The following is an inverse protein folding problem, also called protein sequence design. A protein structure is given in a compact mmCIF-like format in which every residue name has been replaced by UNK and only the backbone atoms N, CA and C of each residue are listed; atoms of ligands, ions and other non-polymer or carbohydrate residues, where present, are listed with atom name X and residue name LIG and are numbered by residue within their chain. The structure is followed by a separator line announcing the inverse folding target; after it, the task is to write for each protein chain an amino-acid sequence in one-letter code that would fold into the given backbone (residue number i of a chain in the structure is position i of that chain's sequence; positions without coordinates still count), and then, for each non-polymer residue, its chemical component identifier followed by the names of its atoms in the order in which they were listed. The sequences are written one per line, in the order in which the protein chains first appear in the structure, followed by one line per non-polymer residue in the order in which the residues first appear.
data_IF_241277446167
#
_entry.id   IF_241277446167
#
_cell.length_a   1.000
_cell.length_b   1.000
_cell.length_c   1.000
_cell.angle_alpha   90.00
_cell.angle_beta   90.00
_cell.angle_gamma   90.00
#
_symmetry.space_group_name_H-M   'P 1'
#
loop_
_entity.id
_entity.type
_entity.pdbx_description
1 polymer ?
#
# COMPACT_ATOMS: atom_id res chain seq x y z
N UNK A 1 1.92 3.40 -42.47
CA UNK A 1 1.45 3.69 -40.89
C UNK A 1 1.96 2.80 -39.75
N UNK A 2 2.31 3.30 -38.87
CA UNK A 2 2.96 2.05 -37.77
C UNK A 2 1.68 1.98 -36.54
N UNK A 3 0.82 1.37 -36.88
CA UNK A 3 -0.38 0.70 -35.82
C UNK A 3 -0.14 -0.63 -35.76
N UNK A 4 -1.05 -1.24 -34.94
CA UNK A 4 -1.48 -2.56 -34.40
C UNK A 4 -3.26 -2.36 -34.87
N UNK A 5 -3.28 -3.88 -35.56
CA UNK A 5 -4.88 -4.44 -35.55
C UNK A 5 -6.21 -4.65 -34.45
N UNK A 6 -5.28 -4.78 -33.09
CA UNK A 6 -5.95 -5.29 -32.21
C UNK A 6 -5.48 -4.73 -31.23
N UNK A 7 -5.96 -4.77 -30.05
CA UNK A 7 -5.86 -4.83 -28.61
C UNK A 7 -4.50 -5.37 -27.86
N UNK A 8 -5.63 -6.43 -28.39
CA UNK A 8 -4.52 -7.90 -28.21
C UNK A 8 -3.17 -8.21 -28.55
N UNK A 9 -2.94 -7.57 -29.76
CA UNK A 9 -1.66 -7.63 -30.29
C UNK A 9 -0.55 -6.42 -29.44
N UNK A 10 -0.96 -5.73 -28.70
CA UNK A 10 -0.09 -4.97 -27.53
C UNK A 10 0.15 -6.40 -26.42
N UNK A 11 -0.27 -6.94 -26.09
CA UNK A 11 -0.44 -7.72 -24.95
C UNK A 11 1.22 -8.02 -24.66
N UNK A 12 1.80 -8.02 -23.76
CA UNK A 12 3.13 -8.42 -23.59
C UNK A 12 4.08 -7.49 -24.04
N UNK A 13 5.22 -7.91 -24.27
CA UNK A 13 6.42 -6.56 -24.95
C UNK A 13 6.30 -5.43 -23.79
N UNK A 14 6.04 -5.81 -22.34
CA UNK A 14 5.99 -5.09 -20.97
C UNK A 14 7.70 -4.73 -21.10
N UNK A 15 7.29 -3.06 -20.26
CA UNK A 15 9.19 -2.84 -19.92
C UNK A 15 9.69 -3.43 -18.60
N UNK A 16 10.97 -3.04 -18.92
CA UNK A 16 12.32 -3.44 -17.79
C UNK A 16 12.40 -1.97 -17.34
N UNK A 17 12.49 -1.35 -15.92
CA UNK A 17 12.60 -0.15 -15.22
C UNK A 17 13.03 -0.32 -14.11
N UNK A 18 14.46 0.12 -14.30
CA UNK A 18 15.17 0.07 -13.40
C UNK A 18 15.12 0.96 -11.89
N UNK A 19 14.96 0.61 -10.36
CA UNK A 19 14.46 1.28 -9.63
C UNK A 19 15.50 1.76 -8.72
N UNK A 20 15.57 3.09 -8.31
CA UNK A 20 16.65 3.90 -7.71
C UNK A 20 16.08 3.93 -6.25
N UNK A 21 14.90 5.00 -6.19
CA UNK A 21 15.05 5.56 -4.48
C UNK A 21 14.50 4.22 -3.67
N UNK A 22 13.84 3.42 -4.17
CA UNK A 22 13.24 2.08 -3.76
C UNK A 22 14.20 0.80 -3.02
N UNK A 23 15.51 1.41 -3.76
CA UNK A 23 16.65 0.65 -3.31
C UNK A 23 17.60 1.18 -2.99
N UNK A 24 17.47 2.41 -2.74
CA UNK A 24 19.08 2.90 -1.99
C UNK A 24 19.51 2.09 -1.02
N UNK A 25 20.94 2.07 -1.51
CA UNK A 25 21.49 1.88 -0.37
C UNK A 25 21.79 0.38 -0.92
N UNK A 26 20.96 -0.59 -1.37
CA UNK A 26 21.38 -1.84 -1.88
C UNK A 26 22.40 -1.89 -3.40
N UNK A 27 23.34 -3.07 -3.01
CA UNK A 27 24.54 -3.24 -4.40
C UNK A 27 24.05 -3.49 -5.54
N UNK A 28 22.92 -4.76 -5.83
CA UNK A 28 22.57 -5.13 -6.82
C UNK A 28 21.71 -4.14 -7.54
N UNK A 29 21.60 -4.39 -9.00
CA UNK A 29 20.62 -3.71 -9.87
C UNK A 29 19.50 -4.49 -10.12
N UNK A 30 18.41 -3.68 -9.46
CA UNK A 30 17.21 -4.05 -9.19
C UNK A 30 15.74 -3.47 -10.62
N UNK A 31 15.64 -4.75 -11.33
CA UNK A 31 14.60 -3.70 -12.39
C UNK A 31 13.34 -4.39 -12.13
N UNK A 32 12.41 -3.57 -12.25
CA UNK A 32 11.07 -4.00 -12.03
C UNK A 32 10.37 -4.19 -13.85
N UNK A 33 9.57 -5.59 -13.96
CA UNK A 33 9.10 -5.96 -14.96
C UNK A 33 7.50 -5.59 -14.67
N UNK A 34 7.13 -4.58 -15.90
CA UNK A 34 5.99 -3.76 -15.09
C UNK A 34 4.76 -4.89 -16.06
N UNK A 35 3.74 -5.66 -15.42
CA UNK A 35 2.99 -5.94 -16.47
C UNK A 35 1.80 -5.62 -16.16
N UNK A 36 1.32 -4.89 -14.93
CA UNK A 36 0.33 -3.38 -15.61
C UNK A 36 0.58 -2.72 -16.95
N UNK A 37 1.40 -2.63 -17.40
CA UNK A 37 1.48 -1.89 -18.65
C UNK A 37 0.62 -2.42 -20.05
N UNK A 38 0.07 -3.83 -19.49
CA UNK A 38 -0.90 -5.00 -20.52
C UNK A 38 -2.16 -4.08 -20.70
N UNK A 39 -2.79 -4.52 -21.98
CA UNK A 39 -3.90 -3.33 -22.19
C UNK A 39 -5.16 -3.40 -21.23
N UNK A 40 -5.34 -4.78 -20.33
CA UNK A 40 -6.39 -4.82 -19.29
C UNK A 40 -4.95 -4.12 -18.16
N UNK A 41 -4.35 -4.17 -17.98
CA UNK A 41 -3.85 -3.47 -16.54
C UNK A 41 -3.04 -5.02 -16.16
N UNK A 42 -2.80 -5.94 -16.09
CA UNK A 42 -2.54 -6.74 -15.69
C UNK A 42 -1.90 -7.68 -16.27
N UNK A 43 -0.62 -9.04 -15.68
CA UNK A 43 -0.54 -10.17 -16.00
C UNK A 43 -1.17 -10.79 -16.65
N UNK A 44 -2.20 -11.29 -16.08
CA UNK A 44 -3.74 -11.88 -16.68
C UNK A 44 -3.82 -11.82 -17.87
N UNK A 45 -3.92 -10.62 -18.71
CA UNK A 45 -4.00 -10.69 -20.06
C UNK A 45 -3.28 -11.79 -20.98
N UNK A 46 -1.63 -11.86 -20.49
CA UNK A 46 -1.44 -13.16 -21.26
C UNK A 46 -2.07 -14.18 -21.12
N UNK A 47 -2.24 -15.01 -19.80
CA UNK A 47 -3.27 -16.03 -19.62
C UNK A 47 -4.04 -16.19 -20.40
N UNK A 48 -5.14 -14.80 -20.25
CA UNK A 48 -6.36 -14.35 -21.06
C UNK A 48 -6.83 -14.92 -22.30
N UNK A 49 -5.31 -14.46 -23.12
CA UNK A 49 -5.26 -14.63 -24.55
C UNK A 49 -4.63 -16.06 -24.49
N UNK A 50 -3.76 -16.17 -24.29
CA UNK A 50 -3.08 -17.77 -24.40
C UNK A 50 -3.87 -18.98 -24.36
N UNK A 51 -4.90 -19.11 -23.33
CA UNK A 51 -5.86 -20.06 -22.60
C UNK A 51 -7.23 -20.22 -23.70
N UNK A 52 -7.43 -18.83 -24.22
CA UNK A 52 -8.60 -18.65 -25.60
C UNK A 52 -8.14 -19.10 -26.41
N UNK A 53 -7.12 -19.14 -27.03
CA UNK A 53 -6.48 -19.26 -28.56
C UNK A 53 -6.38 -20.77 -28.12
N UNK A 54 -5.89 -21.41 -27.62
CA UNK A 54 -5.71 -22.57 -27.54
C UNK A 54 -6.80 -23.69 -27.47
N UNK A 55 -7.77 -22.98 -26.70
CA UNK A 55 -9.23 -23.53 -26.78
C UNK A 55 -10.15 -23.69 -28.37
N UNK A 56 -9.37 -22.67 -28.87
CA UNK A 56 -10.09 -22.55 -30.27
C UNK A 56 -9.12 -23.72 -31.29
N UNK A 57 -7.85 -22.96 -30.81
CA UNK A 57 -6.92 -24.23 -31.83
C UNK A 57 -7.20 -25.58 -31.47
N UNK A 58 -7.50 -26.09 -30.25
CA UNK A 58 -8.07 -27.39 -29.93
C UNK A 58 -9.50 -27.93 -30.44
N UNK A 59 -10.68 -27.05 -30.84
CA UNK A 59 -11.94 -27.30 -30.63
C UNK A 59 -12.36 -26.90 -29.35
N UNK A 60 -12.24 -26.85 -28.68
CA UNK A 60 -13.04 -26.91 -26.84
C UNK A 60 -13.80 -25.28 -27.24
N UNK A 61 -12.91 -23.99 -27.79
CA UNK A 61 -14.08 -23.16 -27.60
C UNK A 61 -14.29 -23.03 -29.09
N UNK A 62 -15.82 -22.71 -29.55
CA UNK A 62 -16.18 -22.41 -30.96
C UNK A 62 -16.75 -21.45 -31.24
N UNK A 63 -16.76 -20.71 -32.29
CA UNK A 63 -17.39 -19.26 -32.55
C UNK A 63 -18.52 -19.04 -32.22
N UNK A 64 -18.75 -17.86 -30.94
CA UNK A 64 -19.70 -17.59 -30.62
C UNK A 64 -20.22 -18.46 -29.36
N UNK A 65 -19.19 -19.38 -28.95
CA UNK A 65 -19.24 -20.24 -27.52
C UNK A 65 -19.31 -19.23 -26.28
N UNK A 66 -19.34 -19.86 -25.30
CA UNK A 66 -19.33 -19.37 -23.85
C UNK A 66 -18.38 -19.32 -22.71
N UNK A 67 -17.73 -18.52 -22.38
CA UNK A 67 -16.48 -18.63 -21.51
C UNK A 67 -17.11 -18.41 -20.45
N UNK A 68 -17.05 -19.44 -19.13
CA UNK A 68 -17.58 -19.23 -17.88
C UNK A 68 -16.13 -19.64 -16.90
N UNK A 69 -16.12 -18.74 -16.15
CA UNK A 69 -14.77 -18.61 -15.16
C UNK A 69 -15.08 -18.61 -13.73
N UNK A 70 -14.82 -18.89 -12.87
CA UNK A 70 -14.77 -18.45 -11.32
C UNK A 70 -13.67 -17.81 -10.66
N UNK A 71 -13.91 -16.31 -11.22
CA UNK A 71 -12.88 -15.33 -11.12
C UNK A 71 -13.42 -14.13 -10.72
N UNK A 72 -12.69 -13.17 -9.75
CA UNK A 72 -12.97 -11.78 -8.89
C UNK A 72 -11.85 -10.87 -9.52
N UNK A 73 -10.60 -11.43 -10.07
CA UNK A 73 -9.98 -10.42 -10.06
C UNK A 73 -9.36 -10.29 -11.68
N UNK A 74 -8.23 -10.08 -11.94
CA UNK A 74 -7.08 -9.78 -13.35
C UNK A 74 -7.45 -10.53 -14.26
N UNK A 75 -7.78 -11.94 -13.70
CA UNK A 75 -7.77 -13.17 -14.88
C UNK A 75 -8.85 -12.65 -15.68
N UNK A 76 -10.05 -12.67 -14.73
CA UNK A 76 -11.48 -11.48 -15.59
C UNK A 76 -11.27 -10.95 -16.39
N UNK A 77 -10.41 -9.97 -16.31
CA UNK A 77 -10.49 -8.54 -17.06
C UNK A 77 -9.53 -9.37 -17.88
N UNK A 78 -8.84 -10.07 -18.18
CA UNK A 78 -7.92 -10.41 -19.56
C UNK A 78 -8.69 -11.40 -20.06
N UNK A 79 -9.62 -12.47 -19.89
CA UNK A 79 -10.48 -13.04 -20.12
C UNK A 79 -11.57 -12.27 -20.81
N UNK A 80 -11.89 -11.21 -20.37
CA UNK A 80 -13.29 -10.27 -20.69
C UNK A 80 -12.91 -9.48 -22.32
N UNK A 81 -11.61 -8.91 -22.03
CA UNK A 81 -10.99 -8.18 -23.15
C UNK A 81 -10.41 -9.35 -24.34
N UNK A 82 -10.26 -10.11 -24.38
CA UNK A 82 -9.98 -11.67 -25.30
C UNK A 82 -11.24 -11.78 -25.95
N UNK A 83 -12.69 -11.80 -24.91
CA UNK A 83 -13.70 -12.15 -25.37
C UNK A 83 -14.60 -11.56 -26.54
N UNK A 84 -14.53 -10.18 -25.85
CA UNK A 84 -15.10 -8.79 -26.23
C UNK A 84 -14.82 -8.63 -27.74
N UNK A 85 -13.60 -9.15 -27.90
CA UNK A 85 -12.59 -9.11 -29.61
C UNK A 85 -12.95 -9.98 -30.15
N UNK A 86 -12.99 -11.26 -29.39
CA UNK A 86 -13.53 -12.33 -30.53
C UNK A 86 -14.56 -13.15 -30.81
N UNK A 87 -15.54 -11.95 -30.28
CA UNK A 87 -16.79 -12.32 -29.86
C UNK A 87 -17.45 -13.61 -29.05
N UNK A 88 -17.33 -13.71 -28.18
CA UNK A 88 -17.34 -14.86 -27.31
C UNK A 88 -18.53 -14.13 -26.02
N UNK A 89 -19.31 -15.05 -25.65
CA UNK A 89 -20.16 -14.33 -24.56
C UNK A 89 -19.23 -14.71 -23.46
N UNK A 90 -19.73 -14.33 -22.28
CA UNK A 90 -18.87 -14.88 -20.81
C UNK A 90 -19.93 -14.61 -19.66
N UNK A 91 -20.00 -15.75 -18.89
CA UNK A 91 -20.37 -15.57 -17.33
C UNK A 91 -19.31 -15.79 -16.64
N UNK A 92 -19.35 -14.59 -15.56
CA UNK A 92 -17.89 -14.79 -14.75
C UNK A 92 -18.80 -14.78 -13.14
N UNK A 93 -18.36 -15.83 -12.36
CA UNK A 93 -19.12 -16.04 -11.35
C UNK A 93 -17.91 -16.24 -9.88
N UNK A 94 -18.70 -15.23 -9.12
CA UNK A 94 -18.06 -14.28 -8.11
C UNK A 94 -18.52 -14.71 -6.76
N UNK A 95 -17.68 -14.39 -5.73
CA UNK A 95 -18.57 -14.23 -4.06
C UNK A 95 -19.09 -12.97 -3.84
N UNK A 96 -19.83 -12.75 -3.05
CA UNK A 96 -20.60 -11.71 -2.89
C UNK A 96 -19.76 -10.43 -2.12
N UNK A 97 -18.41 -10.81 -1.55
CA UNK A 97 -17.62 -9.87 -0.86
C UNK A 97 -17.14 -9.17 -2.13
N UNK A 98 -17.15 -8.72 -3.55
CA UNK A 98 -16.62 -8.41 -4.17
C UNK A 98 -16.99 -7.10 -4.43
N UNK A 99 -15.92 -6.41 -4.62
CA UNK A 99 -16.73 -4.71 -4.65
C UNK A 99 -17.35 -4.40 -6.01
N UNK A 100 -18.53 -3.11 -6.20
CA UNK A 100 -19.05 -3.28 -6.69
C UNK A 100 -18.64 -2.24 -8.33
N UNK A 101 -17.49 -2.16 -8.09
CA UNK A 101 -16.42 -1.48 -8.94
C UNK A 101 -16.48 -2.96 -9.38
N UNK A 102 -15.76 -4.24 -9.22
CA UNK A 102 -14.98 -5.09 -10.05
C UNK A 102 -16.20 -6.11 -11.38
N UNK A 103 -17.30 -5.58 -10.10
CA UNK A 103 -19.01 -6.28 -10.95
C UNK A 103 -19.06 -5.67 -12.20
N UNK A 104 -19.02 -4.18 -12.17
CA UNK A 104 -19.53 -3.25 -13.12
C UNK A 104 -18.28 -3.48 -14.24
N UNK A 105 -17.02 -3.82 -13.86
CA UNK A 105 -15.46 -3.36 -14.98
C UNK A 105 -16.24 -4.50 -16.06
N UNK A 106 -16.67 -5.85 -15.09
CA UNK A 106 -16.79 -7.00 -16.10
C UNK A 106 -17.89 -6.23 -17.08
N UNK A 107 -19.16 -6.69 -16.63
CA UNK A 107 -20.21 -6.11 -17.34
C UNK A 107 -19.98 -5.07 -18.47
N UNK A 108 -19.19 -4.01 -17.99
CA UNK A 108 -18.52 -3.13 -19.01
C UNK A 108 -17.74 -3.70 -20.15
N UNK A 109 -17.50 -5.02 -19.93
CA UNK A 109 -16.96 -5.53 -21.35
C UNK A 109 -18.40 -6.74 -21.68
N UNK A 110 -19.13 -6.71 -21.47
CA UNK A 110 -20.49 -7.30 -22.19
C UNK A 110 -20.47 -8.76 -21.48
N UNK A 111 -19.91 -8.88 -20.07
CA UNK A 111 -20.09 -10.22 -19.35
C UNK A 111 -21.31 -9.79 -18.51
N UNK A 112 -22.03 -11.62 -18.51
CA UNK A 112 -22.72 -11.51 -17.18
C UNK A 112 -21.45 -12.42 -15.93
N UNK A 113 -22.82 -11.47 -14.92
CA UNK A 113 -21.55 -12.07 -13.54
C UNK A 113 -22.88 -12.76 -12.62
N UNK A 114 -22.49 -13.49 -11.91
CA UNK A 114 -23.29 -14.64 -11.32
C UNK A 114 -22.77 -14.32 -9.85
N UNK A 115 -23.46 -14.35 -8.58
CA UNK A 115 -23.15 -13.48 -7.46
C UNK A 115 -23.26 -14.94 -6.69
N UNK A 116 -22.58 -15.07 -5.95
CA UNK A 116 -22.42 -16.30 -5.21
C UNK A 116 -21.95 -16.47 -3.55
N UNK A 117 -23.08 -16.81 -2.46
CA UNK A 117 -21.97 -16.48 -1.20
C UNK A 117 -20.86 -16.72 -1.11
N UNK A 118 -19.93 -16.31 -0.41
CA UNK A 118 -18.50 -16.18 0.18
C UNK A 118 -18.72 -17.16 1.36
N UNK A 119 -19.89 -17.56 2.27
CA UNK A 119 -19.09 -18.09 3.50
C UNK A 119 -20.04 -19.55 3.41
N UNK A 120 -19.06 -19.90 2.45
CA UNK A 120 -20.10 -21.69 1.91
C UNK A 120 -18.40 -22.29 2.01
N UNK A 121 -18.36 -23.71 2.29
CA UNK A 121 -17.59 -24.53 2.09
C UNK A 121 -16.79 -24.89 0.38
N UNK A 122 -15.72 -24.75 -0.41
CA UNK A 122 -15.72 -24.57 -1.46
C UNK A 122 -16.65 -26.11 -2.24
N UNK A 123 -16.23 -27.25 -1.73
CA UNK A 123 -17.16 -27.98 -2.21
C UNK A 123 -18.69 -28.13 -1.79
N UNK A 124 -19.53 -26.93 -1.28
CA UNK A 124 -20.52 -26.42 -1.36
C UNK A 124 -21.08 -26.18 -2.51
N UNK A 125 -22.73 -26.87 -3.37
CA UNK A 125 -23.26 -26.23 -4.66
C UNK A 125 -23.94 -25.25 -4.66
N UNK A 126 -23.74 -24.60 -3.44
CA UNK A 126 -23.80 -23.02 -3.78
C UNK A 126 -21.97 -22.10 -4.15
N UNK A 127 -21.15 -22.88 -4.17
CA UNK A 127 -19.97 -21.99 -4.05
C UNK A 127 -19.71 -21.78 -5.31
N UNK A 128 -18.72 -20.69 -5.56
CA UNK A 128 -18.70 -19.84 -6.63
C UNK A 128 -17.71 -20.83 -7.45
N UNK A 129 -16.74 -21.53 -7.01
CA UNK A 129 -16.34 -22.86 -8.10
C UNK A 129 -17.49 -23.69 -8.43
N UNK A 130 -18.39 -24.37 -7.62
CA UNK A 130 -19.36 -25.47 -7.81
C UNK A 130 -20.19 -24.65 -8.54
N UNK A 131 -20.65 -23.61 -8.97
CA UNK A 131 -21.50 -22.61 -9.66
C UNK A 131 -21.00 -22.68 -11.22
N UNK A 132 -19.81 -21.85 -11.05
CA UNK A 132 -18.86 -22.20 -12.65
C UNK A 132 -19.18 -23.12 -13.23
N UNK A 133 -18.53 -24.85 -12.11
CA UNK A 133 -18.30 -25.85 -13.13
C UNK A 133 -19.46 -26.57 -13.28
N UNK A 134 -21.15 -26.17 -12.69
CA UNK A 134 -22.13 -26.20 -12.99
C UNK A 134 -22.75 -25.73 -14.22
N UNK A 135 -22.26 -24.65 -14.62
CA UNK A 135 -22.24 -23.47 -15.63
C UNK A 135 -21.66 -23.83 -16.60
N UNK A 136 -20.22 -24.42 -16.91
CA UNK A 136 -19.62 -24.85 -17.74
C UNK A 136 -20.25 -25.88 -18.16
N UNK A 137 -20.68 -27.05 -17.08
CA UNK A 137 -21.63 -28.20 -17.92
C UNK A 137 -22.99 -27.96 -18.96
N UNK A 138 -23.79 -27.12 -18.22
CA UNK A 138 -24.89 -27.19 -18.45
C UNK A 138 -25.32 -26.27 -19.51
N UNK A 139 -24.39 -25.14 -19.96
CA UNK A 139 -24.15 -23.86 -20.79
C UNK A 139 -23.86 -24.79 -22.26
N UNK A 140 -25.09 -25.08 -23.32
CA UNK A 140 -24.01 -25.28 -24.93
C UNK A 140 -23.24 -24.87 -25.30
N UNK A 141 -21.89 -25.51 -25.52
CA UNK A 141 -21.00 -24.88 -25.83
C UNK A 141 -19.90 -23.84 -25.05
N UNK A 142 -20.10 -24.27 -23.65
CA UNK A 142 -19.18 -23.38 -22.61
C UNK A 142 -18.09 -24.29 -22.82
N UNK A 143 -16.54 -23.42 -21.95
CA UNK A 143 -15.70 -23.84 -22.00
C UNK A 143 -14.83 -22.97 -20.76
N UNK A 144 -14.62 -24.14 -20.01
CA UNK A 144 -14.06 -22.93 -18.61
C UNK A 144 -12.31 -23.04 -19.00
N UNK A 145 -11.46 -22.10 -18.52
CA UNK A 145 -10.28 -21.93 -19.05
C UNK A 145 -9.51 -22.44 -17.59
N UNK A 146 -9.98 -22.56 -16.35
CA UNK A 146 -9.63 -22.95 -15.14
C UNK A 146 -7.97 -22.60 -15.16
N UNK A 147 -7.67 -21.21 -14.67
CA UNK A 147 -6.49 -20.78 -14.28
C UNK A 147 -5.57 -21.33 -13.55
N UNK A 148 -6.06 -22.18 -12.87
CA UNK A 148 -5.34 -23.21 -11.32
C UNK A 148 -4.78 -24.72 -11.79
N UNK A 149 -5.25 -25.13 -13.22
CA UNK A 149 -5.18 -26.32 -13.64
C UNK A 149 -4.63 -26.34 -15.33
N UNK A 150 -5.18 -25.08 -16.20
CA UNK A 150 -4.92 -25.07 -17.04
C UNK A 150 -3.32 -25.33 -17.25
N UNK A 151 -2.93 -26.18 -17.97
CA UNK A 151 -1.24 -25.98 -18.52
C UNK A 151 -0.99 -24.74 -19.08
N UNK A 152 -1.77 -24.09 -20.02
CA UNK A 152 -1.56 -22.97 -21.09
C UNK A 152 -1.58 -21.75 -19.74
N UNK A 153 -1.48 -21.39 -18.33
CA UNK A 153 -1.11 -20.67 -17.72
C UNK A 153 0.32 -20.83 -17.73
N UNK A 154 0.83 -21.51 -17.22
CA UNK A 154 2.50 -21.53 -16.93
C UNK A 154 3.03 -21.59 -18.37
N UNK A 155 2.51 -22.02 -19.28
CA UNK A 155 3.05 -22.10 -21.00
C UNK A 155 3.08 -20.88 -21.51
N UNK A 156 2.22 -19.91 -20.93
CA UNK A 156 2.06 -18.57 -21.65
C UNK A 156 3.02 -17.60 -21.34
N UNK A 157 3.94 -17.81 -20.08
CA UNK A 157 4.54 -17.31 -19.69
C UNK A 157 6.39 -17.66 -20.38
N UNK A 158 5.79 -18.87 -20.24
CA UNK A 158 7.20 -19.80 -20.73
C UNK A 158 7.86 -19.42 -22.16
N UNK A 159 6.55 -18.79 -22.87
CA UNK A 159 7.00 -18.42 -24.25
C UNK A 159 6.83 -17.10 -24.97
N UNK A 160 6.06 -16.17 -23.46
CA UNK A 160 6.92 -14.91 -23.63
C UNK A 160 7.10 -14.35 -22.70
N UNK A 161 6.79 -14.10 -21.58
CA UNK A 161 7.22 -13.26 -20.21
C UNK A 161 9.06 -13.49 -19.70
N UNK A 162 9.03 -14.88 -19.84
CA UNK A 162 10.20 -15.78 -19.91
C UNK A 162 11.54 -14.86 -20.86
N UNK A 163 11.08 -15.42 -22.22
CA UNK A 163 11.42 -14.88 -23.23
C UNK A 163 12.15 -13.50 -23.10
N UNK A 164 10.95 -12.39 -22.87
CA UNK A 164 11.04 -11.07 -22.90
C UNK A 164 12.07 -10.55 -21.77
N UNK A 165 12.02 -11.06 -20.78
CA UNK A 165 13.24 -10.90 -19.58
C UNK A 165 14.21 -11.01 -19.67
N UNK A 166 14.59 -12.09 -20.25
CA UNK A 166 15.85 -12.60 -21.06
C UNK A 166 16.61 -11.80 -22.00
N UNK A 167 15.78 -11.41 -23.26
CA UNK A 167 16.12 -10.30 -24.09
C UNK A 167 16.27 -9.27 -23.43
N UNK A 168 15.53 -8.82 -22.62
CA UNK A 168 15.83 -7.41 -22.25
C UNK A 168 16.76 -7.24 -21.25
N UNK A 169 17.44 -8.14 -20.64
CA UNK A 169 18.28 -8.31 -19.64
C UNK A 169 19.70 -8.62 -20.04
N UNK A 170 19.81 -9.42 -21.66
CA UNK A 170 21.20 -9.72 -22.14
C UNK A 170 21.32 -11.07 -21.93
N UNK A 171 20.33 -11.43 -21.19
CA UNK A 171 20.36 -12.95 -20.50
C UNK A 171 21.55 -12.70 -19.12
N UNK A 172 21.86 -11.48 -18.82
CA UNK A 172 22.71 -11.44 -17.30
C UNK A 172 21.92 -11.40 -16.56
N UNK A 173 20.84 -11.94 -16.18
CA UNK A 173 19.42 -11.76 -15.03
C UNK A 173 20.49 -12.88 -13.82
N UNK A 174 20.45 -12.30 -12.54
CA UNK A 174 21.04 -13.48 -11.67
C UNK A 174 19.98 -13.99 -10.51
N UNK A 175 18.96 -13.44 -10.18
CA UNK A 175 17.39 -13.53 -9.42
C UNK A 175 16.21 -12.56 -10.62
N UNK A 176 15.08 -13.85 -10.00
CA UNK A 176 13.99 -13.60 -10.72
C UNK A 176 13.19 -13.87 -9.46
N UNK A 177 12.39 -12.39 -9.54
CA UNK A 177 11.16 -12.55 -7.80
C UNK A 177 9.90 -12.00 -8.39
N UNK A 178 8.89 -13.15 -7.86
CA UNK A 178 7.30 -12.99 -8.50
C UNK A 178 6.50 -13.50 -6.98
N UNK A 179 5.48 -12.43 -7.33
CA UNK A 179 4.41 -13.48 -6.05
C UNK A 179 3.91 -14.92 -6.32
N UNK A 180 3.44 -14.94 -5.52
CA UNK A 180 3.17 -16.59 -5.71
C UNK A 180 1.89 -16.61 -5.76
N UNK A 181 0.84 -17.24 -6.52
CA UNK A 181 -0.34 -17.43 -6.83
C UNK A 181 -0.99 -18.66 -7.60
N UNK A 182 -1.26 -18.45 -8.43
CA UNK A 182 -1.86 -19.82 -9.17
C UNK A 182 -0.53 -20.84 -9.47
N UNK A 183 0.84 -19.97 -9.29
CA UNK A 183 2.12 -20.21 -9.91
C UNK A 183 2.10 -20.19 -11.63
N UNK A 184 1.78 -20.26 -12.15
CA UNK A 184 1.87 -19.84 -13.48
C UNK A 184 2.66 -18.69 -13.82
N UNK A 185 3.20 -17.91 -13.36
CA UNK A 185 4.07 -16.74 -14.22
C UNK A 185 5.11 -17.12 -13.52
N UNK A 186 5.52 -17.52 -11.93
CA UNK A 186 6.95 -18.04 -11.51
C UNK A 186 7.55 -19.14 -12.49
N UNK A 187 6.00 -20.30 -12.27
CA UNK A 187 6.79 -21.41 -12.90
C UNK A 187 7.43 -21.32 -14.16
N UNK A 188 6.27 -20.67 -14.80
CA UNK A 188 6.78 -20.40 -16.93
C UNK A 188 7.88 -20.12 -16.79
N UNK A 189 7.93 -18.36 -16.13
CA UNK A 189 9.68 -17.44 -16.22
C UNK A 189 10.23 -18.82 -15.34
N UNK A 190 10.33 -19.42 -14.25
CA UNK A 190 11.77 -19.76 -14.09
C UNK A 190 12.29 -20.87 -14.73
N UNK A 191 11.03 -21.81 -15.60
CA UNK A 191 11.43 -22.73 -16.65
C UNK A 191 12.01 -22.50 -17.47
N UNK A 192 11.54 -21.21 -18.36
CA UNK A 192 12.31 -20.81 -19.10
C UNK A 192 13.90 -20.33 -18.65
N UNK A 193 14.06 -19.37 -17.75
CA UNK A 193 15.37 -18.99 -17.44
C UNK A 193 16.34 -20.01 -16.86
N UNK A 194 15.64 -20.98 -15.98
CA UNK A 194 16.67 -22.25 -15.72
C UNK A 194 17.16 -23.15 -16.77
N UNK A 195 16.70 -23.35 -18.33
CA UNK A 195 16.66 -23.90 -19.49
C UNK A 195 18.11 -23.22 -19.87
N UNK A 196 18.10 -21.99 -19.71
CA UNK A 196 19.37 -20.97 -20.33
C UNK A 196 20.47 -20.88 -19.61
N UNK A 197 20.06 -20.49 -17.86
CA UNK A 197 20.78 -20.18 -17.30
C UNK A 197 20.78 -21.16 -15.98
N UNK A 198 21.46 -22.22 -15.94
CA UNK A 198 20.62 -22.86 -14.66
C UNK A 198 20.91 -22.37 -13.09
N UNK A 199 21.75 -21.47 -13.43
CA UNK A 199 22.29 -20.81 -12.20
C UNK A 199 21.15 -19.69 -11.57
N UNK A 200 20.38 -19.41 -12.64
CA UNK A 200 19.15 -18.08 -11.94
C UNK A 200 18.72 -18.70 -10.79
N UNK A 201 18.65 -17.57 -9.72
CA UNK A 201 18.17 -18.12 -8.29
C UNK A 201 16.27 -17.51 -8.24
N UNK A 202 15.67 -18.04 -8.31
CA UNK A 202 13.99 -17.68 -8.27
C UNK A 202 13.39 -17.85 -7.36
N UNK A 203 12.80 -16.89 -6.77
CA UNK A 203 12.79 -16.56 -5.34
C UNK A 203 11.06 -16.24 -5.49
N UNK A 204 10.34 -16.80 -4.48
CA UNK A 204 8.83 -17.06 -4.48
C UNK A 204 8.18 -15.91 -3.67
N UNK A 205 7.74 -14.82 -3.52
CA UNK A 205 6.87 -13.68 -2.64
C UNK A 205 5.73 -14.64 -2.25
N UNK A 206 5.86 -14.60 -0.96
CA UNK A 206 4.24 -15.26 -0.59
C UNK A 206 3.65 -14.47 0.75
N UNK A 207 2.58 -14.17 1.01
CA UNK A 207 1.95 -13.25 1.78
C UNK A 207 2.15 -14.66 2.82
N UNK A 208 2.09 -13.76 4.39
CA UNK A 208 1.45 -14.81 5.72
C UNK A 208 0.88 -15.16 5.77
N UNK A 209 0.06 -16.91 5.63
CA UNK A 209 -1.13 -17.62 5.74
C UNK A 209 -1.22 -18.23 4.84
N UNK A 210 0.02 -18.08 3.40
CA UNK A 210 -0.59 -18.83 2.26
C UNK A 210 0.21 -20.57 2.32
N UNK A 211 -0.33 -21.38 1.72
CA UNK A 211 0.01 -22.75 2.00
C UNK A 211 1.63 -22.80 1.73
N UNK A 212 2.05 -21.62 0.55
CA UNK A 212 3.33 -22.05 0.53
C UNK A 212 4.55 -21.79 1.18
N UNK A 213 4.08 -21.09 2.10
CA UNK A 213 5.16 -20.32 3.04
C UNK A 213 4.76 -20.28 4.86
N UNK A 214 3.77 -20.92 4.72
CA UNK A 214 3.35 -21.75 6.52
C UNK A 214 1.82 -21.88 6.56
N UNK A 215 1.32 -22.25 8.21
CA UNK A 215 -0.16 -22.95 7.88
C UNK A 215 -0.75 -21.51 7.65
N UNK A 216 -2.34 -21.74 6.70
CA UNK A 216 -3.05 -21.16 6.40
C UNK A 216 -3.62 -20.21 7.48
N UNK A 217 -3.61 -18.99 7.29
CA UNK A 217 -4.42 -17.76 7.89
C UNK A 217 -4.88 -16.85 7.07
N UNK A 218 -5.62 -15.81 7.75
CA UNK A 218 -6.49 -14.90 6.41
C UNK A 218 -5.11 -13.69 6.61
N UNK A 219 -5.25 -13.48 5.03
CA UNK A 219 -4.47 -12.08 4.31
C UNK A 219 -5.40 -11.46 3.62
N UNK A 220 -4.85 -9.94 3.51
CA UNK A 220 -6.00 -8.92 2.91
C UNK A 220 -5.16 -8.82 1.84
N UNK A 221 -3.90 -8.89 1.05
CA UNK A 221 -3.51 -8.76 -0.45
C UNK A 221 -3.98 -9.60 -0.92
N UNK A 222 -3.66 -8.89 -2.00
CA UNK A 222 -4.69 -10.00 -3.56
C UNK A 222 -3.92 -10.24 -4.21
N UNK A 223 -4.65 -11.19 -5.32
CA UNK A 223 -3.85 -12.12 -6.19
C UNK A 223 -2.54 -13.06 -6.12
N UNK A 224 -1.82 -13.23 -5.03
CA UNK A 224 -0.60 -13.72 -4.25
C UNK A 224 -1.60 -14.79 -2.80
N UNK A 225 -0.65 -15.70 -2.81
CA UNK A 225 -1.13 -16.80 -1.43
C UNK A 225 -2.67 -17.41 -2.47
N UNK A 226 -2.42 -19.10 -1.72
CA UNK A 226 -3.24 -20.69 -1.78
C UNK A 226 -3.49 -20.74 -0.60
N UNK A 227 -4.79 -21.18 -0.34
CA UNK A 227 -4.99 -22.24 0.41
C UNK A 227 -5.41 -23.87 -0.02
N UNK A 228 -4.50 -24.02 -1.03
CA UNK A 228 -4.28 -25.18 -2.02
C UNK A 228 -3.46 -25.27 -3.07
N UNK A 229 -2.81 -26.18 -3.42
CA UNK A 229 -1.58 -26.41 -4.64
C UNK A 229 -2.33 -26.45 -5.48
N UNK A 230 -2.03 -25.40 -6.39
CA UNK A 230 -2.54 -25.36 -7.98
C UNK A 230 -1.61 -26.38 -8.83
N UNK A 231 -2.52 -26.73 -9.84
CA UNK A 231 -1.63 -27.85 -10.66
C UNK A 231 -0.78 -27.17 -11.64
N UNK A 232 -0.81 -25.76 -11.72
CA UNK A 232 0.05 -24.77 -12.53
C UNK A 232 1.43 -24.32 -11.67
N UNK A 233 1.83 -25.27 -10.74
CA UNK A 233 2.85 -24.26 -9.62
C UNK A 233 3.60 -25.72 -9.58
N UNK A 234 4.67 -25.13 -10.03
CA UNK A 234 5.78 -26.11 -10.05
C UNK A 234 7.24 -25.50 -9.34
N UNK A 235 6.49 -25.83 -8.01
CA UNK A 235 7.34 -25.42 -6.80
C UNK A 235 8.82 -26.20 -6.33
N UNK A 236 9.00 -27.06 -7.34
CA UNK A 236 10.46 -27.20 -7.65
C UNK A 236 11.73 -26.24 -8.24
N UNK A 237 10.74 -25.50 -9.23
CA UNK A 237 11.68 -24.95 -9.85
C UNK A 237 11.80 -23.26 -8.84
N UNK A 238 11.07 -23.30 -7.97
CA UNK A 238 11.68 -22.19 -6.87
C UNK A 238 12.54 -22.46 -5.93
N UNK A 239 13.84 -21.81 -5.66
CA UNK A 239 14.90 -21.94 -4.92
C UNK A 239 14.59 -21.34 -3.47
N UNK A 240 13.98 -20.30 -3.35
CA UNK A 240 13.73 -19.47 -2.03
C UNK A 240 12.60 -19.12 -1.78
N UNK A 241 11.95 -19.24 -1.07
CA UNK A 241 10.32 -18.37 -0.37
C UNK A 241 10.87 -17.46 0.64
N UNK A 242 10.32 -16.48 0.12
CA UNK A 242 10.02 -14.98 1.04
C UNK A 242 8.72 -14.99 1.68
N UNK A 243 8.54 -15.09 3.17
CA UNK A 243 7.12 -14.44 3.93
C UNK A 243 7.09 -13.32 3.75
N UNK A 244 5.91 -12.56 3.18
CA UNK A 244 5.88 -10.96 3.51
C UNK A 244 4.05 -10.84 4.44
N UNK A 245 4.77 -9.75 5.18
CA UNK A 245 3.44 -9.93 5.38
C UNK A 245 2.27 -8.61 4.53
N UNK A 246 0.98 -8.59 5.34
CA UNK A 246 0.13 -7.19 4.58
C UNK A 246 0.73 -5.85 4.60
N UNK A 247 1.36 -5.93 5.91
CA UNK A 247 2.10 -4.30 6.23
C UNK A 247 2.80 -3.90 5.13
N UNK A 248 4.12 -4.94 4.98
CA UNK A 248 4.98 -4.59 4.29
C UNK A 248 5.02 -4.40 2.92
N UNK A 249 4.00 -5.62 2.62
CA UNK A 249 3.32 -5.36 1.12
C UNK A 249 2.63 -4.17 0.90
N UNK A 250 2.16 -3.58 1.66
CA UNK A 250 0.87 -2.15 1.33
C UNK A 250 2.06 -0.92 1.19
N UNK A 251 3.05 -1.32 2.44
CA UNK A 251 3.86 0.12 2.53
C UNK A 251 4.75 -0.11 1.48
N UNK A 252 5.66 -1.29 0.73
CA UNK A 252 6.09 -1.04 -0.33
C UNK A 252 5.26 -1.15 -1.47
N UNK A 253 3.91 -1.14 -1.72
CA UNK A 253 3.72 -0.66 -2.86
C UNK A 253 3.38 0.99 -3.15
N UNK A 254 2.93 1.55 -1.74
CA UNK A 254 2.80 2.81 -1.17
C UNK A 254 4.40 3.65 -1.99
N UNK A 255 5.27 3.21 -1.23
CA UNK A 255 6.62 3.43 -1.80
C UNK A 255 7.33 3.50 -3.07
N UNK A 256 6.70 2.49 -4.01
CA UNK A 256 6.51 2.19 -5.19
C UNK A 256 5.79 3.77 -5.91
N UNK A 257 4.78 4.04 -5.70
CA UNK A 257 4.03 5.12 -5.90
C UNK A 257 4.77 6.24 -6.08
N UNK A 258 5.16 6.61 -4.77
CA UNK A 258 5.85 7.51 -4.30
C UNK A 258 7.19 8.03 -4.42
N UNK A 259 7.94 6.88 -4.88
CA UNK A 259 9.34 7.07 -4.25
C UNK A 259 10.11 6.99 -6.54
N UNK A 260 9.35 6.40 -6.89
CA UNK A 260 9.57 5.72 -8.10
C UNK A 260 8.38 5.98 -9.53
N UNK A 261 7.20 6.79 -8.90
CA UNK A 261 5.83 7.34 -9.68
C UNK A 261 5.37 5.77 -10.24
N UNK A 262 5.50 4.84 -9.62
CA UNK A 262 5.30 3.40 -10.15
C UNK A 262 3.60 3.18 -9.72
N UNK A 263 2.58 3.23 -9.85
CA UNK A 263 1.50 2.79 -9.36
C UNK A 263 1.45 1.47 -9.61
N UNK A 264 0.70 0.31 -8.63
CA UNK A 264 1.25 -0.97 -8.46
C UNK A 264 0.39 -1.39 -7.61
N UNK A 265 -0.10 -2.99 -7.35
CA UNK A 265 -1.27 -3.65 -6.66
C UNK A 265 -0.24 -4.10 -5.14
N UNK A 266 -0.58 -4.51 -4.37
CA UNK A 266 -0.25 -4.93 -3.14
C UNK A 266 0.44 -6.04 -3.37
N UNK A 267 0.23 -7.16 -4.29
CA UNK A 267 1.02 -8.46 -4.40
C UNK A 267 2.60 -7.79 -5.69
N UNK A 268 2.45 -6.86 -6.31
CA UNK A 268 3.98 -5.91 -6.24
C UNK A 268 4.18 -5.41 -5.16
N UNK A 269 4.00 -4.85 -4.36
CA UNK A 269 4.63 -4.18 -3.02
C UNK A 269 5.09 -5.89 -2.36
N UNK A 270 4.35 -6.86 -2.14
CA UNK A 270 5.28 -7.97 -1.96
C UNK A 270 6.06 -8.86 -2.87
N UNK A 271 6.21 -8.43 -3.70
CA UNK A 271 7.46 -9.11 -4.92
C UNK A 271 8.96 -8.03 -4.43
N UNK A 272 8.03 -6.80 -3.83
CA UNK A 272 9.80 -6.04 -4.22
C UNK A 272 9.94 -6.02 -2.67
N UNK A 273 9.01 -6.52 -1.51
CA UNK A 273 9.70 -6.61 -0.52
C UNK A 273 10.84 -7.74 -0.24
N UNK A 274 9.93 -8.59 -0.68
CA UNK A 274 11.17 -9.76 -1.42
C UNK A 274 11.93 -9.87 -2.10
N UNK A 275 12.34 -9.19 -2.97
CA UNK A 275 13.41 -8.55 -3.65
C UNK A 275 13.99 -7.41 -3.39
N UNK A 276 14.06 -7.28 -1.86
CA UNK A 276 14.38 -6.21 -1.06
C UNK A 276 15.48 -6.87 0.00
N UNK A 277 14.56 -7.82 0.76
CA UNK A 277 15.09 -8.54 1.33
C UNK A 277 16.16 -9.87 0.66
N UNK A 278 16.48 -9.89 -0.57
CA UNK A 278 16.90 -10.99 -0.95
C UNK A 278 18.26 -9.90 -1.56
N UNK A 279 18.07 -8.88 -1.95
CA UNK A 279 19.07 -8.10 -2.31
C UNK A 279 20.38 -7.77 -1.19
N UNK A 280 20.09 -7.74 -0.10
CA UNK A 280 20.77 -7.22 0.71
C UNK A 280 22.34 -8.35 0.99
N UNK A 281 21.79 -9.16 0.55
CA UNK A 281 23.39 -10.41 0.80
C UNK A 281 23.92 -10.60 -0.42
N UNK A 282 23.25 -10.10 -2.08
CA UNK A 282 23.83 -10.02 -3.27
C UNK A 282 24.94 -8.73 -3.46
N UNK A 283 26.08 -8.88 -4.57
CA UNK A 283 26.58 -8.06 -5.14
C UNK A 283 26.04 -7.19 -6.03
N UNK A 284 27.47 -6.31 -6.40
CA UNK A 284 27.31 -5.03 -7.13
C UNK A 284 26.83 -5.24 -8.34
N UNK A 285 27.77 -6.21 -9.03
CA UNK A 285 27.48 -7.26 -10.51
C UNK A 285 25.86 -7.91 -10.99
N UNK A 286 25.38 -8.62 -9.74
CA UNK A 286 24.11 -8.73 -10.24
C UNK A 286 22.83 -8.09 -10.41
N UNK A 287 22.26 -8.51 -11.08
CA UNK A 287 21.00 -8.20 -11.53
C UNK A 287 19.64 -8.75 -11.48
N UNK A 288 18.57 -8.76 -10.50
CA UNK A 288 17.96 -8.77 -9.44
C UNK A 288 16.38 -7.93 -10.82
N UNK A 289 15.37 -8.95 -11.35
CA UNK A 289 14.01 -9.12 -11.92
C UNK A 289 13.11 -9.13 -10.73
N UNK A 290 12.14 -7.79 -10.89
CA UNK A 290 11.06 -7.83 -9.86
C UNK A 290 10.19 -8.03 -10.68
N UNK A 291 8.72 -8.94 -10.80
CA UNK A 291 7.90 -9.03 -11.68
C UNK A 291 6.50 -8.03 -10.69
N UNK A 292 5.85 -7.03 -11.25
CA UNK A 292 4.59 -6.47 -10.96
C UNK A 292 3.41 -6.57 -11.85
N UNK A 293 2.53 -7.60 -10.72
CA UNK A 293 1.71 -8.01 -11.84
C UNK A 293 0.62 -7.52 -12.09
N UNK A 294 0.31 -6.23 -11.18
CA UNK A 294 -1.00 -5.43 -11.83
C UNK A 294 -0.87 -3.90 -11.45
N UNK A 295 -2.03 -3.15 -12.09
CA UNK A 295 -2.13 -2.22 -11.68
C UNK A 295 -2.62 -1.37 -10.79
N UNK A 296 -2.21 -1.00 -9.39
CA UNK A 296 -2.79 0.05 -8.32
C UNK A 296 -3.94 0.46 -8.35
N UNK A 297 -4.24 1.29 -9.79
CA UNK A 297 -5.94 1.90 -10.09
C UNK A 297 -6.74 1.22 -9.43
N UNK A 298 -6.97 -0.12 -8.90
CA UNK A 298 -8.20 -1.13 -8.55
C UNK A 298 -7.66 -1.11 -6.77
N UNK A 299 -7.34 -0.36 -6.35
CA UNK A 299 -6.84 -0.21 -4.98
C UNK A 299 -6.85 1.26 -4.37
N UNK A 300 -7.13 1.91 -4.58
CA UNK A 300 -7.44 3.26 -4.24
C UNK A 300 -7.94 3.64 -3.07
N UNK A 301 -9.12 2.61 -3.01
CA UNK A 301 -9.83 2.94 -1.72
C UNK A 301 -9.60 1.92 -0.55
N UNK A 302 -8.37 1.25 -0.89
CA UNK A 302 -7.97 0.22 0.03
C UNK A 302 -6.69 0.74 0.85
N UNK A 303 -5.04 0.24 0.32
CA UNK A 303 -3.65 0.77 1.30
C UNK A 303 -3.56 1.76 0.46
N UNK A 304 -3.70 2.33 -0.43
CA UNK A 304 -3.45 3.69 -0.72
C UNK A 304 -4.38 5.03 -0.30
N UNK A 305 -5.59 4.69 0.90
CA UNK A 305 -5.91 5.25 1.69
C UNK A 305 -5.61 5.15 3.13
N UNK A 306 -4.96 6.20 3.61
CA UNK A 306 -4.90 6.38 4.89
C UNK A 306 -5.39 5.88 6.07
N UNK A 307 -6.48 6.07 5.92
CA UNK A 307 -7.91 5.88 6.50
C UNK A 307 -8.00 3.93 6.67
N UNK A 308 -8.30 3.55 5.20
CA UNK A 308 -7.83 2.40 5.53
C UNK A 308 -6.76 1.83 6.09
N UNK A 309 -5.51 2.12 5.85
CA UNK A 309 -4.49 1.59 6.41
C UNK A 309 -4.54 1.76 7.87
N UNK A 310 -4.96 2.76 8.55
CA UNK A 310 -4.88 2.84 10.24
C UNK A 310 -6.06 1.86 10.70
N UNK A 311 -7.40 2.09 9.92
CA UNK A 311 -8.15 0.20 10.57
C UNK A 311 -7.83 -0.63 10.46
N UNK A 312 -7.11 -1.19 9.76
CA UNK A 312 -6.29 -2.25 9.44
C UNK A 312 -5.01 -2.94 10.13
N UNK A 313 -4.44 -1.51 10.75
CA UNK A 313 -3.42 -1.32 11.77
C UNK A 313 -1.85 -1.35 10.99
N UNK A 314 -2.06 -1.03 9.72
CA UNK A 314 -1.12 -0.99 8.67
C UNK A 314 -0.12 0.39 8.98
N UNK A 315 -0.97 1.59 9.36
CA UNK A 315 -0.19 2.69 9.85
C UNK A 315 -0.73 3.17 11.00
N UNK A 316 0.18 3.77 11.78
CA UNK A 316 0.77 3.76 13.26
C UNK A 316 -0.80 4.61 13.44
N UNK A 317 -1.59 4.89 14.43
CA UNK A 317 -2.61 5.85 14.99
C UNK A 317 -1.47 7.13 15.84
N UNK A 318 -1.89 8.32 14.52
CA UNK A 318 -1.11 9.47 15.31
C UNK A 318 -1.78 9.02 17.25
N UNK A 319 -2.77 9.20 17.52
CA UNK A 319 -3.35 8.47 18.85
C UNK A 319 -2.88 7.40 19.32
N UNK A 320 -2.04 6.54 19.11
CA UNK A 320 -0.84 5.79 19.51
C UNK A 320 0.26 6.48 20.71
N UNK A 321 0.60 7.48 20.12
CA UNK A 321 2.03 8.38 20.41
C UNK A 321 1.25 9.13 21.30
N UNK A 322 2.22 9.15 22.40
CA UNK A 322 1.90 9.90 23.85
C UNK A 322 2.40 10.92 23.75
N UNK A 323 2.12 12.29 24.29
CA UNK A 323 2.33 13.39 24.34
C UNK A 323 4.16 12.86 25.32
N UNK A 324 4.11 12.61 25.93
CA UNK A 324 5.32 12.15 26.61
C UNK A 324 6.66 11.82 25.42
N UNK A 325 6.41 11.16 24.24
CA UNK A 325 7.05 10.85 22.99
C UNK A 325 7.62 12.22 22.51
N UNK A 326 6.67 12.93 22.69
CA UNK A 326 6.67 14.14 21.76
C UNK A 326 7.77 15.38 22.55
N UNK A 327 7.66 15.39 23.78
CA UNK A 327 8.38 15.65 25.12
C UNK A 327 10.29 15.62 25.17
N UNK A 328 10.18 14.05 24.98
CA UNK A 328 11.23 13.26 24.96
C UNK A 328 12.33 13.34 23.54
N UNK A 329 11.52 13.82 22.37
CA UNK A 329 12.16 14.03 21.09
C UNK A 329 12.12 15.69 20.72
N UNK A 330 12.16 16.71 21.37
CA UNK A 330 12.36 18.48 21.85
C UNK A 330 13.93 18.20 22.04
N UNK A 331 15.01 19.22 20.78
CA UNK A 331 15.97 19.39 20.84
C UNK A 331 16.24 20.25 21.83
N UNK A 332 17.46 20.41 21.92
CA UNK A 332 18.36 21.19 23.75
C UNK A 332 17.98 22.31 22.63
N UNK A 333 18.11 23.07 23.55
CA UNK A 333 18.17 24.78 23.42
C UNK A 333 16.88 25.52 23.74
N UNK A 334 15.37 25.35 24.23
CA UNK A 334 14.55 26.09 24.91
C UNK A 334 14.00 25.69 25.69
N UNK A 335 13.59 25.97 27.25
CA UNK A 335 12.98 25.61 28.57
C UNK A 335 11.92 24.71 27.74
N UNK A 336 11.37 24.30 28.21
CA UNK A 336 10.20 23.24 27.82
C UNK A 336 8.97 23.92 27.97
N UNK A 337 9.19 24.62 29.54
CA UNK A 337 8.27 25.52 30.61
C UNK A 337 8.85 26.90 30.16
N UNK A 338 8.18 28.05 30.05
CA UNK A 338 8.19 29.21 30.31
C UNK A 338 7.22 29.60 30.48
N UNK A 339 7.40 30.32 32.54
CA UNK A 339 6.18 31.16 33.06
C UNK A 339 6.52 32.37 33.27
N UNK A 340 5.14 33.32 33.63
CA UNK A 340 5.37 34.61 34.25
C UNK A 340 4.42 34.61 35.17
N UNK A 341 4.60 35.03 36.83
CA UNK A 341 3.71 35.34 37.76
C UNK A 341 2.87 36.23 37.27
N UNK A 342 1.54 36.87 37.70
CA UNK A 342 0.53 37.26 37.47
C UNK A 342 0.75 38.72 37.81
N UNK A 343 1.15 38.88 38.97
CA UNK A 343 1.87 40.36 39.16
C UNK A 343 3.11 41.33 38.63
N UNK A 344 4.06 40.16 37.72
CA UNK A 344 4.76 41.28 36.76
C UNK A 344 4.08 41.72 36.37
N UNK A 345 5.39 42.95 35.59
CA UNK A 345 4.53 43.46 34.47
C UNK A 345 4.74 43.17 33.12
N UNK A 346 3.56 43.54 31.98
CA UNK A 346 3.38 43.05 30.80
C UNK A 346 4.83 43.56 30.10
N UNK A 347 5.67 44.80 30.58
CA UNK A 347 6.63 44.67 30.01
C UNK A 347 8.20 43.19 30.45
N UNK A 348 8.16 42.83 31.62
CA UNK A 348 8.91 41.79 31.78
C UNK A 348 8.51 40.56 31.19
N UNK A 349 7.00 40.42 31.01
CA UNK A 349 6.75 39.26 30.29
C UNK A 349 7.03 39.22 29.04
N UNK A 350 7.22 40.73 28.02
CA UNK A 350 7.80 40.40 26.40
C UNK A 350 9.22 40.09 26.78
N UNK A 351 9.82 40.54 27.61
CA UNK A 351 11.20 40.66 27.61
C UNK A 351 11.38 39.05 27.74
N UNK A 352 11.10 38.08 28.07
CA UNK A 352 10.77 36.90 28.78
C UNK A 352 10.28 36.11 27.62
N UNK A 353 9.80 36.70 26.87
CA UNK A 353 8.92 36.07 25.52
C UNK A 353 10.16 36.01 24.08
N UNK A 354 10.43 37.14 24.41
CA UNK A 354 11.76 37.94 23.54
C UNK A 354 12.94 36.91 23.67
N UNK A 355 13.47 36.94 25.20
CA UNK A 355 14.77 35.97 25.93
C UNK A 355 14.59 34.36 24.92
N UNK A 356 13.53 33.73 24.83
CA UNK A 356 13.19 32.43 24.97
C UNK A 356 12.86 32.26 23.54
N UNK A 357 12.27 33.19 22.46
CA UNK A 357 11.70 33.04 21.25
C UNK A 357 10.28 32.74 21.16
N UNK A 358 9.57 32.69 22.01
CA UNK A 358 8.33 32.10 22.37
C UNK A 358 7.40 33.19 22.27
N UNK A 359 6.03 32.60 21.75
CA UNK A 359 5.06 33.74 21.37
C UNK A 359 3.68 33.13 21.95
N UNK A 360 3.41 32.21 23.22
CA UNK A 360 2.79 31.53 24.21
C UNK A 360 3.72 31.73 25.58
N UNK A 361 3.40 32.48 26.42
CA UNK A 361 3.53 32.46 27.95
C UNK A 361 2.73 32.40 28.82
N UNK A 362 2.33 31.09 29.64
CA UNK A 362 1.52 30.81 30.74
C UNK A 362 1.60 31.77 31.71
N UNK A 363 0.21 32.63 32.54
CA UNK A 363 0.78 32.89 33.58
C UNK A 363 -0.09 31.95 34.73
N UNK A 364 0.67 32.31 35.90
CA UNK A 364 0.74 31.54 37.17
C UNK A 364 0.43 32.36 38.34
N UNK A 365 -0.58 31.69 39.18
CA UNK A 365 -0.84 32.95 40.11
C UNK A 365 0.30 32.77 41.74
N UNK A 366 0.47 33.86 41.87
CA UNK A 366 2.11 33.89 42.82
C UNK A 366 1.45 33.00 44.25
N UNK A 367 0.05 33.14 44.78
CA UNK A 367 -0.22 32.21 45.81
C UNK A 367 0.07 30.95 46.32
N UNK A 368 -0.21 30.08 44.90
CA UNK A 368 0.22 28.47 45.11
C UNK A 368 1.26 28.09 44.49
N UNK A 369 2.07 29.02 43.30
CA UNK A 369 2.82 28.25 42.64
C UNK A 369 2.84 27.25 41.66
N UNK A 370 1.86 26.55 41.12
CA UNK A 370 0.98 25.54 40.45
C UNK A 370 0.28 25.62 39.63
N UNK A 371 -0.70 26.56 39.78
CA UNK A 371 -2.34 26.80 38.45
C UNK A 371 -1.84 28.13 37.95
N UNK A 372 -1.54 27.86 36.72
CA UNK A 372 -2.26 28.50 35.27
C UNK A 372 -3.24 28.82 35.43
N UNK A 373 -3.80 30.69 35.63
CA UNK A 373 -4.51 31.37 35.58
C UNK A 373 -4.82 32.03 34.28
N UNK A 374 -4.17 32.21 33.57
CA UNK A 374 -3.75 32.93 32.02
C UNK A 374 -3.00 32.33 31.32
N UNK A 375 -2.86 33.21 30.01
CA UNK A 375 -1.98 33.04 28.70
C UNK A 375 -1.73 34.36 28.42
N UNK A 376 -0.44 35.09 28.26
CA UNK A 376 -0.21 36.15 26.97
C UNK A 376 0.62 35.81 25.93
N UNK A 377 -0.19 35.86 25.19
CA UNK A 377 -0.51 35.74 23.34
C UNK A 377 0.29 36.88 22.74
N UNK A 378 1.31 36.46 22.30
CA UNK A 378 1.49 37.56 21.27
C UNK A 378 1.29 38.30 20.26
N UNK A 379 0.32 37.73 19.71
CA UNK A 379 -1.19 38.22 18.62
C UNK A 379 -1.86 39.22 19.36
N UNK A 380 -2.58 38.92 20.95
CA UNK A 380 -3.43 39.84 21.65
C UNK A 380 -2.50 41.19 22.34
N UNK A 381 -1.45 40.45 23.06
CA UNK A 381 -0.79 41.34 23.09
C UNK A 381 -0.48 42.75 22.65
N UNK A 382 -0.01 42.45 21.20
CA UNK A 382 0.69 43.18 20.17
C UNK A 382 -0.55 44.45 19.48
N UNK A 383 -1.91 43.98 19.83
CA UNK A 383 -2.94 44.44 19.77
C UNK A 383 -2.68 45.21 20.78
N UNK A 384 -2.98 44.80 21.90
CA UNK A 384 -3.52 46.16 23.29
C UNK A 384 -2.37 47.24 23.32
N UNK A 385 -0.95 46.19 23.23
CA UNK A 385 0.20 47.39 22.91
C UNK A 385 -0.54 48.65 22.05
N UNK A 386 -0.45 48.16 21.36
CA UNK A 386 -0.46 49.08 19.85
C UNK A 386 -1.88 50.18 20.18
N UNK A 387 -2.56 49.57 20.94
CA UNK A 387 -4.01 50.72 21.20
C UNK A 387 -3.76 51.22 22.84
N UNK A 388 -2.70 51.11 23.45
CA UNK A 388 -2.86 51.47 24.74
C UNK A 388 -1.36 51.33 25.31
N UNK A 389 -0.20 52.10 24.89
CA UNK A 389 0.66 51.92 25.11
C UNK A 389 1.30 51.44 26.54
N UNK A 390 0.19 52.25 27.55
CA UNK A 390 0.45 52.17 28.74
C UNK A 390 0.07 50.91 29.57
N UNK A 391 -0.58 49.87 28.73
CA UNK A 391 -0.44 48.46 29.11
C UNK A 391 0.78 47.91 29.46
N UNK A 392 2.29 47.86 28.76
CA UNK A 392 3.55 47.51 29.10
C UNK A 392 3.68 47.62 30.72
N UNK A 393 3.12 48.70 31.30
CA UNK A 393 3.50 49.28 32.35
C UNK A 393 2.60 48.22 33.70
N UNK A 394 1.41 47.66 33.10
CA UNK A 394 0.26 47.46 34.07
C UNK A 394 0.98 45.85 34.37
N UNK A 395 -0.01 45.06 35.56
CA UNK A 395 0.46 43.58 35.90
C UNK A 395 -0.20 42.72 34.87
N UNK A 396 0.57 41.76 34.53
CA UNK A 396 0.47 40.65 33.45
C UNK A 396 -1.27 40.07 33.91
N UNK A 397 -1.97 40.38 35.30
CA UNK A 397 -3.32 39.38 35.19
C UNK A 397 -4.16 40.54 34.74
N UNK A 398 -3.96 41.65 34.39
CA UNK A 398 -4.75 43.03 33.39
C UNK A 398 -4.65 42.57 31.72
N UNK A 399 -3.79 42.06 31.52
CA UNK A 399 -3.86 41.60 30.39
C UNK A 399 -3.69 40.30 29.79
N UNK A 400 -3.93 39.22 30.68
CA UNK A 400 -3.82 38.19 29.93
C UNK A 400 -4.81 37.50 29.47
N UNK A 401 -4.95 36.96 28.87
CA UNK A 401 -6.22 35.74 27.97
C UNK A 401 -6.38 34.58 28.73
N UNK A 402 -7.35 33.88 28.20
CA UNK A 402 -7.90 32.60 29.33
C UNK A 402 -6.98 31.64 29.18
N UNK A 403 -6.33 30.64 29.82
CA UNK A 403 -5.95 29.65 29.83
C UNK A 403 -5.83 28.60 28.93
N UNK A 404 -4.72 28.14 28.14
CA UNK A 404 -4.44 27.39 27.44
C UNK A 404 -5.47 26.07 27.41
N UNK A 405 -5.77 24.96 26.43
CA UNK A 405 -5.88 23.96 26.24
C UNK A 405 -5.23 22.88 27.07
N UNK A 406 -5.78 22.12 28.08
CA UNK A 406 -5.06 21.13 28.76
C UNK A 406 -4.68 19.87 28.24
N UNK A 407 -3.38 19.19 28.08
CA UNK A 407 -3.68 18.02 27.65
C UNK A 407 -2.12 17.46 28.87
N UNK A 408 -2.80 15.98 29.07
CA UNK A 408 -1.88 15.26 30.12
C UNK A 408 -0.49 14.51 29.23
N UNK A 409 0.20 14.59 30.05
CA UNK A 409 1.56 13.98 29.94
C UNK A 409 1.24 13.10 28.96
N UNK A 410 0.58 11.69 29.31
CA UNK A 410 0.89 10.40 29.19
C UNK A 410 -0.71 10.55 27.68
N UNK A 411 -1.56 11.16 27.91
CA UNK A 411 -2.71 11.96 26.87
C UNK A 411 -2.08 11.19 25.24
N UNK A 412 -3.48 10.95 24.40
CA UNK A 412 -2.72 10.84 22.99
C UNK A 412 -2.30 11.67 22.20
N UNK A 413 -1.45 11.84 21.04
CA UNK A 413 -1.35 12.98 20.41
C UNK A 413 -2.54 13.66 19.87
N UNK A 414 -3.46 12.59 19.93
CA UNK A 414 -4.77 13.45 19.45
C UNK A 414 -5.29 14.24 20.15
N UNK A 415 -5.22 14.43 21.30
CA UNK A 415 -5.95 15.34 21.99
C UNK A 415 -5.48 16.50 22.23
N UNK A 416 -3.71 16.72 21.72
CA UNK A 416 -3.36 17.43 21.82
C UNK A 416 -3.52 19.01 20.18
N UNK A 417 -3.36 17.61 18.85
CA UNK A 417 -3.90 17.94 18.12
C UNK A 417 -5.81 18.52 17.53
N UNK A 418 -6.43 18.10 18.18
CA UNK A 418 -7.70 18.75 18.20
C UNK A 418 -7.83 20.51 18.79
N UNK A 419 -7.37 20.96 19.54
CA UNK A 419 -7.60 22.46 20.34
C UNK A 419 -6.67 23.00 19.21
N UNK A 420 -5.65 22.56 18.69
CA UNK A 420 -4.41 23.08 17.44
C UNK A 420 -5.27 23.01 16.15
N UNK A 421 -5.98 22.25 16.17
CA UNK A 421 -6.55 22.26 14.45
C UNK A 421 -8.16 23.09 14.51
N UNK A 422 -8.59 23.08 15.74
CA UNK A 422 -9.56 24.39 16.17
C UNK A 422 -9.12 25.76 16.11
N UNK A 423 -8.08 26.05 15.62
CA UNK A 423 -7.49 27.41 16.08
C UNK A 423 -6.47 27.99 16.97
N UNK A 424 -6.39 27.19 18.10
CA UNK A 424 -5.31 27.41 19.35
C UNK A 424 -4.40 27.78 18.97
N UNK A 425 -3.08 28.23 19.04
CA UNK A 425 -1.98 28.40 18.98
C UNK A 425 -0.56 27.41 19.24
N UNK A 426 -1.09 27.00 20.99
CA UNK A 426 -0.48 26.16 21.92
C UNK A 426 -1.33 25.31 23.21
N UNK A 427 -1.04 23.95 23.11
CA UNK A 427 -1.55 23.51 24.59
C UNK A 427 -0.55 23.27 25.35
N UNK A 428 -1.45 23.60 26.71
CA UNK A 428 -0.49 23.48 28.21
C UNK A 428 -0.49 21.75 28.19
N UNK A 429 0.78 21.07 28.42
CA UNK A 429 1.13 20.05 29.14
C UNK A 429 1.16 19.69 30.43
N UNK A 430 0.28 19.04 31.19
CA UNK A 430 0.18 18.73 32.61
C UNK A 430 0.57 17.18 32.85
N UNK A 431 1.12 17.34 34.05
CA UNK A 431 1.43 15.73 34.83
C UNK A 431 1.32 16.11 36.88
N UNK A 432 0.18 15.54 36.79
CA UNK A 432 0.04 15.42 38.59
C UNK A 432 -0.92 16.89 38.35
N UNK A 433 -1.28 16.95 37.77
CA UNK A 433 -1.98 18.64 37.76
C UNK A 433 -1.09 19.80 37.54
N UNK A 434 -0.05 19.77 37.64
CA UNK A 434 1.21 21.05 37.04
C UNK A 434 1.69 20.97 35.70
N UNK A 435 1.63 21.89 35.21
CA UNK A 435 2.38 22.49 34.10
C UNK A 435 3.87 22.05 33.85
N UNK A 436 3.97 21.06 32.94
CA UNK A 436 5.42 20.42 32.70
C UNK A 436 5.75 21.08 31.30
N UNK A 437 4.88 21.79 30.44
CA UNK A 437 5.18 21.58 28.54
C UNK A 437 4.13 22.37 28.15
N UNK A 438 5.07 23.53 26.89
CA UNK A 438 3.84 24.49 25.79
C UNK A 438 3.86 23.27 25.43
N UNK A 439 3.61 22.71 24.22
CA UNK A 439 3.33 22.02 22.70
C UNK A 439 3.03 22.93 21.72
N UNK A 440 3.35 23.90 20.63
CA UNK A 440 2.57 24.46 19.32
C UNK A 440 2.34 23.34 18.22
N UNK A 441 1.81 24.39 17.37
CA UNK A 441 1.97 23.21 16.09
C UNK A 441 2.88 23.22 15.27
N UNK A 442 4.22 23.98 15.65
CA UNK A 442 5.77 23.65 14.72
C UNK A 442 6.30 22.59 15.15
N UNK A 443 6.36 22.33 17.27
CA UNK A 443 6.61 20.88 17.31
C UNK A 443 6.03 19.77 16.82
N UNK A 444 4.57 19.94 16.82
CA UNK A 444 4.05 18.77 16.43
C UNK A 444 4.47 18.07 15.04
N UNK A 445 4.74 19.26 14.29
CA UNK A 445 5.10 19.35 12.76
C UNK A 445 6.15 18.72 12.67
N UNK A 446 7.28 19.27 13.15
CA UNK A 446 8.86 18.65 13.46
C UNK A 446 8.55 17.16 13.46
N UNK A 447 7.76 16.93 15.07
CA UNK A 447 7.92 15.48 15.19
C UNK A 447 7.38 14.31 14.49
N UNK A 448 6.14 14.84 13.53
CA UNK A 448 5.69 14.22 12.87
C UNK A 448 6.61 13.82 11.36
N UNK A 449 7.47 15.00 10.85
CA UNK A 449 8.83 14.93 9.94
C UNK A 449 9.46 14.05 10.50
N UNK A 450 10.03 14.11 11.34
CA UNK A 450 11.26 13.54 11.93
C UNK A 450 10.56 12.03 12.30
N UNK A 451 9.73 11.15 12.17
CA UNK A 451 9.16 10.24 12.59
C UNK A 451 8.63 9.30 11.67
N UNK A 452 8.71 10.24 10.04
CA UNK A 452 8.46 9.50 8.92
C UNK A 452 9.74 9.04 8.00
N UNK A 453 10.63 9.34 9.32
CA UNK A 453 12.19 8.96 8.45
C UNK A 453 13.04 7.53 9.43
N UNK A 454 12.28 6.93 10.05
CA UNK A 454 12.82 5.20 10.65
C UNK A 454 12.05 4.61 10.58
#
# INVERSE_FOLDING_TARGET
MKYYESILDIVGNTPLVRLHKVTKGLKPTILAKLEQLNPGGSVKDRIGLTMIEEAERTGQLRPGGTIVEPTSGNTGHGLAMVAAIKGYKMIFVMPDKMSSEKISLLKAYGADVVVCPTNVERSSPQSYYSVADRLAREVPGAFQPNQYFNPRNPEAHYQTTGPEIWEQTDGRIDVFVAGMGTGGTISGVAKYLKERKPAVHIVGADPEGSLYSGPIAPYKVEGVGEDFMPGTMDIKLVDQIVQVTDKESFVAARRLAREEGILVGGSSGLAMHGAIEVARDRGPDEVIVVLFPDTGRNYLSKFFNDEWMRQNGYLARLGAVRIREVLLAHTEGVPKLVTVEARKSVGEAIDLMQQYGISQLPVVDDSNGNGVIGTLQERTLLDRVYRDPAVVTTAVSSAMDAPLSQVGVDSSLDDAFEPLLRGEQAVLVVEGGKPVAVITRADLLEFVAHRGQG
#
